data_IF_500239922830
#
_entry.id   IF_500239922830
#
_cell.length_a   1.000
_cell.length_b   1.000
_cell.length_c   1.000
_cell.angle_alpha   90.00
_cell.angle_beta   90.00
_cell.angle_gamma   90.00
#
_symmetry.space_group_name_H-M   'P 1'
#
loop_
_entity.id
_entity.type
_entity.pdbx_description
1 polymer ?
#
# COMPACT_ATOMS: atom_id res chain seq x y z
N UNK A 1 64.17 28.64 -31.40
CA UNK A 1 65.57 27.85 -31.39
C UNK A 1 65.42 26.72 -29.76
N UNK A 2 65.66 25.74 -30.35
CA UNK A 2 66.24 24.23 -30.93
C UNK A 2 65.63 23.17 -30.30
N UNK A 3 64.90 22.80 -31.80
CA UNK A 3 64.36 21.60 -31.91
C UNK A 3 65.55 20.62 -31.70
N UNK A 4 65.14 19.16 -31.19
CA UNK A 4 65.99 17.55 -31.25
C UNK A 4 64.95 16.83 -30.39
N UNK A 5 64.09 16.01 -31.42
CA UNK A 5 63.89 14.70 -32.52
C UNK A 5 63.86 13.66 -31.91
N UNK A 6 63.19 13.02 -32.60
CA UNK A 6 62.15 11.56 -32.50
C UNK A 6 63.93 10.54 -32.18
N UNK A 7 63.20 9.69 -31.34
CA UNK A 7 63.58 7.94 -31.95
C UNK A 7 62.58 6.95 -31.64
N UNK A 8 61.83 6.48 -32.72
CA UNK A 8 61.20 5.41 -32.82
C UNK A 8 61.10 4.22 -32.14
N UNK A 9 60.40 3.80 -31.44
CA UNK A 9 60.61 1.94 -31.35
C UNK A 9 59.52 1.57 -31.02
N UNK A 10 58.66 0.87 -32.16
CA UNK A 10 58.00 -0.23 -32.65
C UNK A 10 56.44 -0.98 -32.02
N UNK A 11 55.58 -0.71 -31.93
CA UNK A 11 53.78 -1.42 -31.72
C UNK A 11 54.05 -2.96 -30.88
N UNK A 12 54.45 -2.99 -30.17
CA UNK A 12 53.81 -4.15 -29.77
C UNK A 12 52.38 -4.79 -29.28
N UNK A 13 51.67 -5.23 -30.19
CA UNK A 13 50.43 -5.65 -30.36
C UNK A 13 50.22 -6.13 -29.07
N UNK A 14 49.32 -6.15 -28.26
CA UNK A 14 48.75 -6.34 -27.32
C UNK A 14 47.62 -5.50 -26.84
N UNK A 15 46.22 -6.01 -26.64
CA UNK A 15 45.72 -5.23 -26.45
C UNK A 15 44.34 -4.43 -27.28
N UNK A 16 44.38 -5.06 -28.26
CA UNK A 16 42.99 -4.96 -29.08
C UNK A 16 42.24 -6.28 -28.50
N UNK A 17 41.11 -6.18 -27.95
CA UNK A 17 40.15 -7.12 -27.91
C UNK A 17 39.25 -6.96 -26.43
N UNK A 18 38.90 -5.72 -25.66
CA UNK A 18 38.06 -5.53 -24.64
C UNK A 18 36.93 -3.79 -24.48
N UNK A 19 36.92 -3.81 -25.91
CA UNK A 19 35.88 -2.35 -25.59
C UNK A 19 34.86 -2.57 -26.91
N UNK A 20 34.59 -3.52 -27.14
CA UNK A 20 33.26 -3.77 -28.79
C UNK A 20 32.42 -5.17 -28.27
N UNK A 21 32.34 -5.53 -27.05
CA UNK A 21 31.25 -6.49 -26.60
C UNK A 21 30.42 -6.09 -25.37
N UNK A 22 30.00 -4.54 -25.62
CA UNK A 22 28.66 -3.93 -25.10
C UNK A 22 27.70 -3.47 -25.92
N UNK A 23 27.41 -4.49 -26.90
CA UNK A 23 26.79 -4.25 -28.05
C UNK A 23 25.14 -4.58 -27.69
N UNK A 24 24.75 -3.43 -27.52
CA UNK A 24 23.19 -2.95 -27.93
C UNK A 24 22.23 -4.16 -26.93
N UNK A 25 22.45 -4.77 -25.79
CA UNK A 25 21.69 -5.80 -25.01
C UNK A 25 21.63 -4.86 -23.61
N UNK A 26 22.89 -3.90 -23.42
CA UNK A 26 22.52 -3.52 -22.30
C UNK A 26 21.55 -2.26 -21.92
N UNK A 27 21.10 -1.74 -22.94
CA UNK A 27 20.12 -0.46 -23.31
C UNK A 27 19.33 -1.26 -23.69
N UNK A 28 18.86 -2.41 -24.06
CA UNK A 28 17.39 -3.34 -24.18
C UNK A 28 16.78 -3.57 -22.55
N UNK A 29 17.94 -4.14 -22.00
CA UNK A 29 17.29 -4.75 -20.32
C UNK A 29 16.82 -3.22 -19.39
N UNK A 30 17.86 -2.29 -19.59
CA UNK A 30 17.30 -0.69 -18.88
C UNK A 30 16.23 -0.33 -19.52
N UNK A 31 15.81 -0.30 -20.78
CA UNK A 31 14.64 -0.06 -21.17
C UNK A 31 13.74 -1.04 -20.54
N UNK A 32 13.86 -2.25 -20.19
CA UNK A 32 12.85 -3.41 -19.94
C UNK A 32 12.95 -3.09 -18.37
N UNK A 33 13.84 -3.09 -17.85
CA UNK A 33 13.53 -2.60 -16.51
C UNK A 33 12.50 -1.46 -16.03
N UNK A 34 12.80 -0.91 -17.12
CA UNK A 34 12.17 0.97 -17.01
C UNK A 34 10.66 0.94 -17.42
N UNK A 35 10.73 0.04 -18.41
CA UNK A 35 9.06 0.02 -18.71
C UNK A 35 8.43 -1.18 -17.83
N UNK A 36 9.12 -1.78 -17.26
CA UNK A 36 8.37 -2.94 -15.77
C UNK A 36 8.40 -2.00 -15.01
N UNK A 37 9.10 -1.30 -14.78
CA UNK A 37 8.80 -0.34 -13.50
C UNK A 37 7.97 0.59 -13.93
N UNK A 38 7.49 1.32 -15.05
CA UNK A 38 6.67 2.18 -15.00
C UNK A 38 4.98 1.19 -15.07
N UNK A 39 5.43 -0.57 -15.45
CA UNK A 39 4.01 -1.36 -15.68
C UNK A 39 3.39 -0.96 -13.96
N UNK A 40 4.15 -1.04 -13.06
CA UNK A 40 3.51 -1.30 -11.75
C UNK A 40 3.37 0.13 -10.89
N UNK A 41 3.77 1.07 -11.06
CA UNK A 41 3.27 2.51 -10.76
C UNK A 41 2.00 2.80 -11.12
N UNK A 42 0.87 2.53 -11.10
CA UNK A 42 -0.17 3.93 -11.89
C UNK A 42 -0.44 4.69 -10.95
N UNK A 43 0.53 5.95 -10.80
CA UNK A 43 0.75 6.96 -10.41
C UNK A 43 0.47 7.79 -11.66
N UNK A 44 -0.84 8.12 -11.74
CA UNK A 44 -1.39 9.38 -12.79
C UNK A 44 -0.34 10.48 -12.76
N UNK A 45 0.65 10.95 -13.86
CA UNK A 45 0.90 11.83 -13.73
C UNK A 45 0.52 13.34 -13.13
N UNK A 46 1.26 14.12 -11.99
CA UNK A 46 0.72 14.88 -11.65
C UNK A 46 0.46 16.25 -12.06
N UNK A 47 0.23 16.41 -13.60
CA UNK A 47 -0.02 17.67 -14.26
C UNK A 47 -1.57 17.29 -14.56
N UNK A 48 -2.01 16.05 -15.00
CA UNK A 48 -3.63 15.94 -14.94
C UNK A 48 -3.90 15.01 -14.27
N UNK A 49 -4.18 15.96 -12.57
CA UNK A 49 -5.11 15.36 -11.47
C UNK A 49 -6.27 15.82 -11.76
N UNK A 50 -7.19 15.33 -12.77
CA UNK A 50 -8.63 15.84 -12.46
C UNK A 50 -9.39 15.91 -11.11
N UNK A 51 -9.76 17.10 -10.82
CA UNK A 51 -10.07 17.30 -10.10
C UNK A 51 -10.88 16.57 -8.64
N UNK A 52 -9.74 15.84 -7.80
CA UNK A 52 -10.07 14.85 -6.57
C UNK A 52 -10.90 15.21 -5.66
N UNK A 53 -11.40 16.19 -5.54
CA UNK A 53 -12.15 16.51 -4.96
C UNK A 53 -13.78 16.19 -5.02
N UNK A 54 -14.06 15.75 -6.18
CA UNK A 54 -15.08 15.16 -6.85
C UNK A 54 -15.14 13.80 -6.80
N UNK A 55 -14.27 13.27 -6.22
CA UNK A 55 -13.47 11.67 -5.76
C UNK A 55 -14.27 11.41 -4.61
N UNK A 56 -14.75 9.77 -5.23
CA UNK A 56 -15.52 9.39 -3.65
C UNK A 56 -14.40 9.32 -2.30
N UNK A 57 -14.70 9.72 -1.16
CA UNK A 57 -14.23 9.76 0.02
C UNK A 57 -14.45 8.38 1.04
N UNK A 58 -13.48 7.71 1.21
CA UNK A 58 -13.26 6.64 2.05
C UNK A 58 -12.70 6.85 3.21
N UNK A 59 -13.35 6.45 4.19
CA UNK A 59 -12.14 6.26 5.79
C UNK A 59 -12.13 4.97 6.20
N UNK A 60 -10.90 4.73 6.55
CA UNK A 60 -10.90 3.48 7.19
C UNK A 60 -12.08 2.93 8.38
N UNK A 61 -12.77 3.73 8.91
CA UNK A 61 -13.96 3.49 10.06
C UNK A 61 -14.82 3.21 9.26
N UNK A 62 -15.38 3.66 8.30
CA UNK A 62 -16.74 3.11 7.11
C UNK A 62 -16.48 1.61 7.67
N UNK A 63 -15.71 0.90 7.39
CA UNK A 63 -15.29 -0.92 7.07
C UNK A 63 -15.24 -1.43 8.58
N UNK A 64 -14.83 -0.86 9.28
CA UNK A 64 -14.12 -1.11 10.45
C UNK A 64 -15.27 -2.07 11.34
N UNK A 65 -15.09 -3.22 11.89
CA UNK A 65 -15.89 -4.17 12.42
C UNK A 65 -15.81 -3.60 14.02
N UNK A 66 -14.70 -2.85 14.66
CA UNK A 66 -14.93 -2.59 16.07
C UNK A 66 -15.88 -1.30 16.47
N UNK A 67 -15.93 -0.62 14.98
CA UNK A 67 -16.82 1.08 15.23
C UNK A 67 -18.02 0.30 15.04
N UNK A 68 -18.73 1.41 15.80
CA UNK A 68 -20.88 1.07 15.64
C UNK A 68 -21.14 2.08 14.50
N UNK A 69 -22.43 1.62 14.18
CA UNK A 69 -23.14 2.75 13.21
C UNK A 69 -22.83 4.00 13.09
N UNK A 70 -23.00 4.31 14.70
CA UNK A 70 -23.24 6.00 15.27
C UNK A 70 -21.79 6.41 15.09
N UNK A 71 -20.80 5.81 15.66
CA UNK A 71 -19.53 5.61 15.54
C UNK A 71 -18.89 6.69 14.14
N UNK A 72 -19.75 5.88 13.20
CA UNK A 72 -19.28 5.75 11.37
C UNK A 72 -18.92 5.13 10.47
N UNK A 73 -19.21 3.80 11.25
CA UNK A 73 -19.36 2.48 10.21
C UNK A 73 -20.58 2.40 9.29
N UNK A 74 -20.16 2.28 7.78
CA UNK A 74 -21.25 2.09 6.66
C UNK A 74 -21.55 0.38 6.49
N UNK A 75 -20.89 -0.35 6.55
CA UNK A 75 -20.97 -2.08 6.41
C UNK A 75 -21.91 -2.82 7.33
N UNK A 76 -22.71 -3.57 7.43
CA UNK A 76 -22.94 -4.58 8.24
C UNK A 76 -21.67 -5.50 8.86
N UNK A 77 -21.95 -5.84 10.26
CA UNK A 77 -20.29 -6.12 10.92
C UNK A 77 -19.64 -7.08 10.41
N UNK A 78 -20.87 -8.44 10.17
CA UNK A 78 -20.76 -9.81 9.89
C UNK A 78 -19.95 -9.08 7.89
N UNK A 79 -19.76 -8.13 7.57
CA UNK A 79 -18.44 -8.30 6.24
C UNK A 79 -17.77 -6.98 6.69
N UNK A 80 -17.56 -6.53 7.75
CA UNK A 80 -16.80 -5.30 8.38
C UNK A 80 -15.32 -6.14 8.18
N UNK A 81 -14.30 -5.57 8.31
CA UNK A 81 -13.03 -5.86 9.00
C UNK A 81 -12.29 -5.35 9.98
N UNK A 82 -11.91 -5.98 10.74
CA UNK A 82 -11.06 -5.64 11.76
C UNK A 82 -10.25 -4.39 11.99
N UNK A 83 -9.73 -3.12 11.90
CA UNK A 83 -8.90 -2.07 12.14
C UNK A 83 -8.00 -2.24 10.77
N UNK A 84 -8.78 -1.71 9.61
CA UNK A 84 -8.52 -1.46 8.45
C UNK A 84 -7.86 -0.26 8.29
N UNK A 85 -6.65 0.26 7.76
CA UNK A 85 -5.40 0.59 7.26
C UNK A 85 -5.87 1.51 6.18
N UNK A 86 -5.58 2.75 5.89
CA UNK A 86 -5.51 3.62 4.67
C UNK A 86 -4.51 2.82 3.46
N UNK A 87 -3.51 2.68 3.78
CA UNK A 87 -2.49 1.47 2.94
C UNK A 87 -2.81 0.65 2.51
N UNK A 88 -3.71 -0.09 2.94
CA UNK A 88 -4.16 -1.44 2.72
C UNK A 88 -5.44 -1.24 2.16
N UNK A 89 -6.03 -0.40 2.12
CA UNK A 89 -7.30 0.35 0.97
C UNK A 89 -6.63 0.45 0.18
N UNK A 90 -5.52 1.29 -0.19
CA UNK A 90 -4.87 1.88 -1.07
C UNK A 90 -4.67 0.51 -1.97
N UNK A 91 -3.92 -0.13 -1.46
CA UNK A 91 -3.42 -1.60 -2.34
C UNK A 91 -4.36 -2.40 -2.77
N UNK A 92 -5.80 -2.47 -1.95
CA UNK A 92 -6.99 -3.10 -2.48
C UNK A 92 -7.71 -2.02 -3.84
N UNK A 93 -8.00 -1.26 -3.58
CA UNK A 93 -8.11 -0.23 -5.11
C UNK A 93 -7.16 -0.02 -6.14
N UNK A 94 -5.96 -0.41 -6.02
CA UNK A 94 -4.93 -0.51 -7.02
C UNK A 94 -5.05 -1.88 -7.29
N UNK A 95 -5.56 -2.52 -6.56
CA UNK A 95 -5.50 -3.91 -7.31
C UNK A 95 -6.86 -4.13 -7.88
N UNK A 96 -7.60 -3.42 -7.60
CA UNK A 96 -9.34 -2.90 -8.14
C UNK A 96 -9.29 -2.55 -9.82
N UNK A 97 -7.94 -1.93 -9.82
CA UNK A 97 -7.62 -0.57 -10.94
C UNK A 97 -8.00 0.02 -11.01
N UNK A 98 -8.50 0.91 -10.11
CA UNK A 98 -9.14 1.67 -9.80
C UNK A 98 -8.43 2.85 -9.00
N UNK A 99 -8.18 4.11 -10.19
CA UNK A 99 -7.42 5.46 -10.17
C UNK A 99 -8.40 6.01 -8.18
N UNK A 100 -6.64 5.83 -7.64
CA UNK A 100 -7.07 6.30 -6.28
C UNK A 100 -5.50 7.44 -5.27
N UNK A 101 -6.17 7.96 -4.42
CA UNK A 101 -5.42 9.06 -3.84
C UNK A 101 -5.44 8.88 -2.22
N UNK A 102 -3.87 8.75 -1.17
CA UNK A 102 -4.27 8.50 0.16
C UNK A 102 -3.77 10.53 0.39
N UNK A 103 -4.29 10.58 1.01
CA UNK A 103 -4.49 12.12 1.68
C UNK A 103 -4.23 11.34 2.86
N UNK A 104 -2.84 11.56 3.68
CA UNK A 104 -2.52 11.06 5.32
C UNK A 104 -2.64 12.25 6.15
N UNK A 105 -2.64 13.35 5.83
CA UNK A 105 -3.16 14.60 7.22
C UNK A 105 -4.25 14.25 7.32
N UNK A 106 -6.04 14.18 6.65
CA UNK A 106 -6.82 14.08 6.69
C UNK A 106 -7.13 12.73 8.23
N UNK A 107 -8.21 13.11 8.89
CA UNK A 107 -8.64 12.70 9.72
C UNK A 107 -10.38 11.85 9.63
N UNK A 108 -11.05 11.71 10.16
CA UNK A 108 -12.45 11.12 10.42
C UNK A 108 -12.80 12.41 11.49
N UNK A 109 -13.80 12.93 11.17
CA UNK A 109 -14.20 14.15 11.92
C UNK A 109 -14.75 13.56 13.53
N UNK A 110 -15.31 12.50 13.74
CA UNK A 110 -15.78 11.80 14.84
C UNK A 110 -14.53 11.15 15.66
N UNK A 111 -13.24 10.77 14.77
CA UNK A 111 -12.37 9.97 15.01
C UNK A 111 -10.98 10.44 14.63
N UNK A 112 -10.40 11.20 15.51
CA UNK A 112 -9.11 12.08 15.27
C UNK A 112 -7.45 11.12 15.10
N UNK A 113 -8.00 10.17 15.99
CA UNK A 113 -7.14 9.11 16.31
C UNK A 113 -6.36 8.19 14.90
N UNK A 114 -7.84 7.89 14.11
CA UNK A 114 -7.33 7.22 12.40
C UNK A 114 -7.16 8.18 11.93
N UNK A 115 -6.09 8.35 11.56
CA UNK A 115 -5.15 9.46 10.15
C UNK A 115 -5.68 8.46 9.41
N UNK A 116 -5.92 9.22 8.20
CA UNK A 116 -5.71 8.62 6.90
C UNK A 116 -7.14 9.00 5.79
N UNK A 117 -7.43 9.53 4.88
CA UNK A 117 -8.34 9.48 4.00
C UNK A 117 -7.97 8.57 2.42
N UNK A 118 -8.75 7.90 1.86
CA UNK A 118 -8.82 7.50 0.35
C UNK A 118 -9.60 8.00 -0.50
N UNK A 119 -9.17 8.82 -1.16
CA UNK A 119 -10.22 9.18 -2.32
C UNK A 119 -10.25 8.29 -3.67
N UNK A 120 -11.38 8.06 -3.92
CA UNK A 120 -11.59 7.05 -5.43
C UNK A 120 -11.93 7.36 -6.47
N UNK A 121 -11.27 6.96 -7.28
CA UNK A 121 -12.80 7.42 -8.89
C UNK A 121 -13.09 6.40 -9.18
N UNK A 122 -14.46 6.52 -9.02
CA UNK A 122 -15.72 5.43 -9.87
C UNK A 122 -15.80 5.44 -10.59
N UNK A 123 -16.25 7.09 -11.40
CA UNK A 123 -17.04 7.24 -12.45
C UNK A 123 -15.83 8.39 -13.31
N UNK A 124 -15.93 8.01 -14.45
CA UNK A 124 -14.33 9.17 -15.05
C UNK A 124 -15.86 10.54 -15.28
N UNK A 125 -15.11 11.49 -16.27
CA UNK A 125 -15.80 12.88 -16.26
C UNK A 125 -17.19 12.18 -17.63
N UNK A 126 -16.16 11.04 -18.09
CA UNK A 126 -17.71 11.25 -19.58
C UNK A 126 -18.56 9.87 -18.72
N UNK A 127 -18.79 9.61 -17.49
CA UNK A 127 -20.06 9.00 -17.24
C UNK A 127 -19.62 7.37 -16.77
N UNK A 128 -18.82 7.17 -17.51
CA UNK A 128 -18.20 5.41 -17.95
C UNK A 128 -17.47 5.11 -16.38
N UNK A 129 -18.21 4.04 -16.37
CA UNK A 129 -17.64 3.10 -14.93
C UNK A 129 -16.07 2.74 -14.72
N UNK A 130 -15.00 2.97 -13.82
CA UNK A 130 -13.40 2.45 -13.66
C UNK A 130 -13.48 1.57 -13.58
N UNK A 131 -14.27 0.67 -13.56
CA UNK A 131 -14.31 -1.02 -12.77
C UNK A 131 -15.66 -1.25 -13.41
N UNK A 132 -16.35 -2.32 -14.15
CA UNK A 132 -17.84 -2.59 -14.21
C UNK A 132 -18.19 -3.27 -12.98
N UNK A 133 -17.38 -4.00 -12.26
CA UNK A 133 -18.00 -4.74 -11.10
C UNK A 133 -18.26 -4.13 -9.98
N UNK A 134 -17.88 -2.75 -9.94
CA UNK A 134 -18.21 -1.84 -8.92
C UNK A 134 -18.86 -0.43 -9.16
N UNK A 135 -19.77 -0.80 -9.07
CA UNK A 135 -21.03 0.92 -9.35
C UNK A 135 -21.21 1.88 -8.63
N UNK A 136 -21.32 1.21 -7.03
CA UNK A 136 -21.55 1.77 -5.92
C UNK A 136 -20.25 2.33 -4.79
N UNK A 137 -20.73 3.15 -4.08
CA UNK A 137 -19.62 3.50 -3.03
C UNK A 137 -20.08 2.53 -1.81
N UNK A 138 -21.05 1.87 -1.92
CA UNK A 138 -21.61 0.87 -1.17
C UNK A 138 -20.79 -0.65 -1.14
N UNK A 139 -20.76 -0.92 -2.75
CA UNK A 139 -20.17 -1.91 -3.59
C UNK A 139 -18.48 -2.06 -3.25
N UNK A 140 -18.29 -0.24 -3.58
CA UNK A 140 -16.68 -0.70 -3.25
C UNK A 140 -16.33 -1.03 -1.66
N UNK A 141 -17.01 -0.54 -0.94
CA UNK A 141 -16.27 -0.81 0.45
C UNK A 141 -16.61 -2.03 0.85
N UNK A 142 -17.42 -2.69 0.81
CA UNK A 142 -17.70 -4.09 0.69
C UNK A 142 -16.81 -5.66 -0.13
N UNK A 143 -16.27 -4.66 -1.38
CA UNK A 143 -15.18 -5.57 -1.70
C UNK A 143 -13.93 -5.08 -1.56
N UNK A 144 -13.77 -4.40 -1.02
CA UNK A 144 -12.52 -3.70 -0.15
C UNK A 144 -12.65 -4.31 1.03
N UNK A 145 -13.79 -4.50 1.83
CA UNK A 145 -13.72 -4.76 2.85
C UNK A 145 -13.40 -6.47 3.25
N UNK A 146 -13.95 -7.14 2.86
CA UNK A 146 -13.64 -8.34 2.17
C UNK A 146 -12.25 -8.93 1.33
N UNK A 147 -11.31 -8.08 0.57
CA UNK A 147 -10.21 -8.37 0.36
C UNK A 147 -8.78 -7.58 1.20
N UNK A 148 -9.57 -7.08 2.51
CA UNK A 148 -8.49 -6.43 3.39
C UNK A 148 -8.00 -7.26 4.23
N UNK A 149 -8.57 -8.25 5.02
CA UNK A 149 -8.13 -9.47 5.36
C UNK A 149 -7.44 -10.44 4.83
N UNK A 150 -7.56 -10.76 3.54
CA UNK A 150 -6.48 -11.12 3.14
C UNK A 150 -5.39 -10.89 2.24
N UNK A 151 -5.07 -9.53 3.17
CA UNK A 151 -3.83 -8.65 2.42
C UNK A 151 -2.23 -9.09 3.10
N UNK A 152 -1.69 -9.56 2.20
CA UNK A 152 -0.10 -10.12 2.12
C UNK A 152 0.25 -9.35 4.26
N UNK A 153 0.16 -8.10 4.16
CA UNK A 153 0.51 -7.40 5.01
C UNK A 153 0.10 -7.63 6.70
N UNK A 154 -0.68 -8.37 6.50
CA UNK A 154 -1.70 -9.07 7.90
C UNK A 154 -1.38 -10.60 8.39
N UNK A 155 -0.92 -11.17 7.70
CA UNK A 155 -0.45 -12.47 7.72
C UNK A 155 0.75 -12.82 8.37
N UNK A 156 1.22 -11.74 8.28
CA UNK A 156 2.92 -11.69 9.33
C UNK A 156 2.69 -11.11 10.74
N UNK A 157 0.95 -10.59 11.16
CA UNK A 157 1.22 -10.23 12.42
C UNK A 157 0.33 -11.51 13.22
N UNK A 158 -0.07 -12.50 12.58
CA UNK A 158 -0.39 -13.54 12.56
C UNK A 158 -0.09 -14.63 13.75
N UNK A 159 1.30 -14.55 13.30
CA UNK A 159 2.35 -15.50 14.50
C UNK A 159 2.31 -14.83 15.74
N UNK A 160 2.45 -13.73 16.10
CA UNK A 160 3.24 -13.06 16.69
C UNK A 160 2.28 -12.96 18.42
N UNK A 161 0.62 -13.32 18.14
CA UNK A 161 0.34 -13.03 19.36
C UNK A 161 -0.62 -14.47 19.88
N UNK A 162 0.30 -15.62 20.06
CA UNK A 162 0.19 -16.58 20.90
C UNK A 162 0.73 -17.46 21.14
N UNK A 163 1.72 -16.58 21.91
CA UNK A 163 3.15 -17.20 23.18
C UNK A 163 3.07 -16.21 24.02
N UNK A 164 2.14 -16.25 25.12
CA UNK A 164 2.61 -15.50 26.07
C UNK A 164 1.30 -15.82 27.22
N UNK A 165 1.50 -17.04 28.05
CA UNK A 165 1.10 -17.67 28.94
C UNK A 165 2.11 -18.33 29.47
N UNK A 166 3.14 -18.30 29.95
CA UNK A 166 3.85 -18.75 31.06
C UNK A 166 3.58 -18.85 32.62
N UNK A 167 2.78 -19.94 32.57
CA UNK A 167 2.58 -19.96 33.93
C UNK A 167 4.12 -19.37 35.37
N UNK A 168 3.46 -19.42 36.20
CA UNK A 168 4.48 -18.79 37.63
C UNK A 168 3.27 -19.23 38.47
N UNK A 169 3.46 -20.44 39.58
CA UNK A 169 2.77 -20.62 41.31
C UNK A 169 3.57 -20.28 41.91
N UNK A 170 2.52 -19.19 42.82
CA UNK A 170 2.67 -18.78 44.04
C UNK A 170 1.35 -18.68 45.33
N UNK A 171 1.77 -19.94 45.53
CA UNK A 171 0.53 -20.28 46.70
C UNK A 171 1.02 -19.55 48.17
N UNK A 172 0.49 -18.59 48.42
CA UNK A 172 0.03 -18.24 50.16
C UNK A 172 -1.28 -17.71 50.41
N UNK A 173 -1.91 -18.53 51.43
CA UNK A 173 -2.59 -17.60 52.63
C UNK A 173 -3.67 -16.94 52.56
N UNK A 174 -5.17 -17.12 52.69
CA UNK A 174 -6.29 -15.78 53.03
C UNK A 174 -7.29 -17.15 54.24
N UNK A 175 -6.57 -16.66 55.48
CA UNK A 175 -7.30 -17.13 56.75
C UNK A 175 -8.06 -15.94 57.04
N UNK A 176 -9.68 -16.51 57.84
CA UNK A 176 -10.65 -15.94 58.54
C UNK A 176 -11.09 -14.81 58.56
N UNK A 177 -12.76 -15.67 57.92
CA UNK A 177 -13.58 -15.39 58.75
C UNK A 177 -14.32 -13.54 58.65
N UNK A 178 -15.90 -13.50 58.62
CA UNK A 178 -16.66 -13.19 59.72
C UNK A 178 -18.11 -12.73 58.50
N UNK A 179 -19.50 -13.81 58.66
CA UNK A 179 -20.57 -13.39 59.25
C UNK A 179 -21.06 -12.32 58.58
N UNK A 180 -22.58 -12.63 57.93
CA UNK A 180 -24.04 -12.31 57.68
C UNK A 180 -25.08 -12.83 58.44
N UNK A 181 -25.61 -12.67 59.23
CA UNK A 181 -26.86 -13.10 59.95
C UNK A 181 -28.04 -12.43 59.50
#
# INVERSE_FOLDING_TARGET
MVQIEEWFVGPTSIEGSLLHLLSSSFFRILRFTFVLYARVRNTMDVTELPNIKKWIVMYPVYINSKKTMAEGRRIGLTKACENPTCAEIGDCCSYLKLPFAIEIDKAYPRDFMQRGRVRVLLKKEDGTLCNSSISTRKQLMLRVAEMVPRHHGRTKKQETASTSSTAGPSNKSGKGGKKRR
#
